data_IF_428641220000
#
_entry.id   IF_428641220000
#
_cell.length_a   1.000
_cell.length_b   1.000
_cell.length_c   1.000
_cell.angle_alpha   90.00
_cell.angle_beta   90.00
_cell.angle_gamma   90.00
#
_symmetry.space_group_name_H-M   'P 1'
#
loop_
_entity.id
_entity.type
_entity.pdbx_description
1 polymer ?
#
# COMPACT_ATOMS: atom_id res chain seq x y z
N UNK A 1 -16.74 -8.98 -1.03
CA UNK A 1 -16.27 -7.79 -0.05
C UNK A 1 -14.79 -6.99 -0.92
N UNK A 2 -14.02 -6.15 -0.40
CA UNK A 2 -12.64 -5.13 -1.05
C UNK A 2 -12.28 -5.65 0.01
N UNK A 3 -11.01 -6.41 0.57
CA UNK A 3 -10.17 -6.79 1.63
C UNK A 3 -9.09 -5.91 0.97
N UNK A 4 -8.62 -5.02 2.42
CA UNK A 4 -6.72 -4.41 1.58
C UNK A 4 -6.20 -4.95 2.67
N UNK A 5 -4.94 -5.37 2.44
CA UNK A 5 -3.75 -5.62 3.78
C UNK A 5 -3.47 -4.71 3.48
N UNK A 6 -3.37 -3.95 4.48
CA UNK A 6 -2.72 -2.25 4.84
C UNK A 6 -1.50 -2.07 5.64
N UNK A 7 -0.25 -1.93 5.27
CA UNK A 7 1.09 -1.87 5.73
C UNK A 7 1.34 -0.24 6.01
N UNK A 8 1.15 0.12 7.09
CA UNK A 8 2.15 1.43 7.83
C UNK A 8 2.82 1.10 8.39
N UNK A 9 3.74 2.08 7.62
CA UNK A 9 5.67 2.25 8.08
C UNK A 9 5.68 3.25 9.09
N UNK A 10 6.13 3.48 10.01
CA UNK A 10 6.78 4.01 10.68
C UNK A 10 8.50 4.65 10.53
N UNK A 11 8.53 5.53 9.77
CA UNK A 11 10.05 5.79 9.52
C UNK A 11 10.97 5.59 10.73
N UNK A 12 10.73 5.98 11.65
CA UNK A 12 11.64 5.87 13.11
C UNK A 12 11.22 4.41 14.03
N UNK A 13 10.25 3.65 13.82
CA UNK A 13 10.17 2.65 14.47
C UNK A 13 9.84 1.36 13.52
N UNK A 14 8.69 0.73 13.63
CA UNK A 14 8.40 -0.46 13.03
C UNK A 14 7.06 -0.40 11.58
N UNK A 15 7.25 -1.41 10.78
CA UNK A 15 5.92 -1.33 10.02
C UNK A 15 4.88 -2.32 10.52
N UNK A 16 3.37 -1.67 10.58
CA UNK A 16 2.15 -3.01 11.58
C UNK A 16 1.09 -2.96 10.42
N UNK A 17 0.98 -4.27 10.35
CA UNK A 17 -0.01 -4.61 9.56
C UNK A 17 -1.57 -4.65 9.82
N UNK A 18 -2.32 -4.23 8.85
CA UNK A 18 -3.86 -3.68 9.52
C UNK A 18 -4.83 -4.74 8.19
N UNK A 19 -5.29 -5.50 8.08
CA UNK A 19 -6.44 -6.07 7.92
C UNK A 19 -7.60 -5.24 7.98
N UNK A 20 -7.99 -4.42 6.55
CA UNK A 20 -9.35 -3.69 6.91
C UNK A 20 -10.00 -4.11 5.30
N UNK A 21 -11.80 -4.40 5.94
CA UNK A 21 -12.56 -4.99 5.09
C UNK A 21 -13.35 -4.09 5.00
N UNK A 22 -14.33 -4.29 4.28
CA UNK A 22 -16.12 -3.44 4.26
C UNK A 22 -15.60 -1.83 3.87
N UNK A 23 -16.75 -1.21 4.54
CA UNK A 23 -16.92 0.23 4.31
C UNK A 23 -15.47 1.18 4.36
N UNK A 24 -14.64 0.98 5.41
CA UNK A 24 -13.44 1.32 5.34
C UNK A 24 -12.32 1.40 4.18
N UNK A 25 -12.28 0.24 3.32
CA UNK A 25 -11.53 -0.44 2.40
C UNK A 25 -11.82 0.31 1.45
N UNK A 26 -13.20 0.25 1.13
CA UNK A 26 -13.73 1.56 -0.02
C UNK A 26 -13.26 2.88 0.14
N UNK A 27 -12.93 3.36 0.67
CA UNK A 27 -12.70 5.00 0.86
C UNK A 27 -10.95 4.77 0.64
N UNK A 28 -10.27 3.92 0.20
CA UNK A 28 -9.02 3.99 -0.25
C UNK A 28 -9.36 3.96 -1.82
N UNK A 29 -10.50 3.39 -2.40
CA UNK A 29 -10.51 3.11 -4.00
C UNK A 29 -10.84 4.67 -4.39
N UNK A 30 -9.86 4.73 -5.57
CA UNK A 30 -10.00 5.51 -6.33
C UNK A 30 -8.71 6.80 -5.83
N UNK A 31 -7.94 7.09 -4.60
CA UNK A 31 -6.95 7.10 -4.33
C UNK A 31 -5.52 7.07 -4.83
N UNK A 32 -4.93 7.79 -5.15
CA UNK A 32 -3.37 7.81 -5.98
C UNK A 32 -2.07 7.57 -4.97
N UNK A 33 -1.45 7.02 -5.74
CA UNK A 33 0.17 6.87 -4.85
C UNK A 33 1.04 8.36 -4.88
N UNK A 34 1.10 8.74 -3.44
CA UNK A 34 1.57 10.57 -2.99
C UNK A 34 0.57 10.79 -2.47
N UNK A 35 -0.84 10.47 -2.04
CA UNK A 35 -1.75 11.10 -1.36
C UNK A 35 -2.15 10.87 0.03
N UNK A 36 -2.29 11.44 0.75
CA UNK A 36 -2.12 11.46 1.78
C UNK A 36 -3.31 11.11 2.24
N UNK A 37 -3.89 10.46 3.58
CA UNK A 37 -5.27 10.15 4.15
C UNK A 37 -4.83 9.93 5.57
N UNK A 38 -6.11 10.22 6.00
CA UNK A 38 -6.13 10.59 7.17
C UNK A 38 -6.04 8.92 8.15
N UNK A 39 -5.59 8.83 9.37
CA UNK A 39 -5.17 7.07 9.93
C UNK A 39 -6.34 6.44 10.09
N UNK A 40 -7.38 7.74 10.47
CA UNK A 40 -8.85 6.74 11.38
C UNK A 40 -9.29 5.84 10.69
N UNK A 41 -8.82 5.85 9.16
CA UNK A 41 -9.67 4.56 8.31
C UNK A 41 -8.92 3.29 8.68
N UNK A 42 -7.45 3.33 9.27
CA UNK A 42 -6.77 2.22 9.68
C UNK A 42 -6.80 1.71 10.92
N UNK A 43 -8.19 2.37 12.11
CA UNK A 43 -7.52 2.77 13.42
C UNK A 43 -7.01 3.39 14.10
N UNK A 44 -5.99 4.24 13.31
CA UNK A 44 -4.75 5.36 14.03
C UNK A 44 -5.57 6.76 14.34
N UNK A 45 -6.25 6.63 14.64
CA UNK A 45 -7.21 8.54 15.25
C UNK A 45 -5.77 9.19 15.05
N UNK A 46 -5.76 10.58 14.50
CA UNK A 46 -4.24 11.75 14.60
C UNK A 46 -3.36 11.46 13.99
N UNK A 47 -3.80 10.48 13.44
CA UNK A 47 -2.66 10.27 12.25
C UNK A 47 -2.43 10.65 10.77
N UNK A 48 -1.38 10.80 10.12
CA UNK A 48 -1.61 11.04 8.83
C UNK A 48 -0.70 10.20 8.09
N UNK A 49 -1.57 9.51 7.00
CA UNK A 49 -1.09 8.48 6.45
C UNK A 49 -0.56 9.07 4.83
N UNK A 50 0.12 8.31 4.41
CA UNK A 50 0.38 8.80 2.40
C UNK A 50 0.92 7.30 2.22
N UNK A 51 0.20 7.33 1.22
CA UNK A 51 -0.01 5.87 0.36
C UNK A 51 1.59 6.09 -0.80
N UNK A 52 2.16 5.36 -0.34
CA UNK A 52 3.53 4.86 -1.28
C UNK A 52 3.14 3.96 -2.34
N UNK A 53 2.76 3.24 -2.02
CA UNK A 53 2.96 1.95 -3.47
C UNK A 53 1.55 0.65 -2.94
N UNK A 54 1.53 -0.12 -3.98
CA UNK A 54 1.28 -1.85 -3.83
C UNK A 54 1.03 -2.48 -3.85
N UNK A 55 0.95 -3.63 -4.01
CA UNK A 55 0.85 -4.93 -5.34
C UNK A 55 -0.67 -6.02 -5.09
N UNK A 56 -0.97 -6.13 -6.43
CA UNK A 56 -1.60 -6.79 -6.91
C UNK A 56 -2.17 -7.78 -6.53
N UNK A 57 -3.15 -9.25 -6.68
CA UNK A 57 -2.95 -10.54 -6.47
C UNK A 57 -2.36 -11.37 -7.42
N UNK A 58 -1.89 -10.74 -8.40
CA UNK A 58 -1.03 -11.42 -9.05
C UNK A 58 0.57 -11.11 -8.89
N UNK A 59 0.81 -10.45 -8.11
CA UNK A 59 2.54 -9.93 -7.37
C UNK A 59 2.76 -8.91 -8.34
N UNK A 60 1.92 -8.15 -9.08
CA UNK A 60 2.17 -7.02 -10.00
C UNK A 60 2.17 -5.31 -8.76
N UNK A 61 3.40 -5.30 -9.24
CA UNK A 61 3.79 -3.39 -8.09
C UNK A 61 2.90 -2.52 -9.29
N UNK A 62 2.54 -1.47 -8.16
CA UNK A 62 1.90 -0.58 -8.70
C UNK A 62 3.37 0.69 -8.71
N UNK A 63 2.98 1.25 -10.12
CA UNK A 63 3.58 2.53 -10.06
C UNK A 63 3.43 3.95 -10.26
N UNK A 64 3.68 4.91 -9.53
CA UNK A 64 3.32 6.27 -9.71
C UNK A 64 3.35 7.23 -10.84
N UNK A 65 4.39 6.62 -12.13
CA UNK A 65 4.03 6.92 -13.00
C UNK A 65 3.42 6.57 -14.32
N UNK A 66 2.57 5.90 -13.91
CA UNK A 66 1.89 5.09 -14.64
C UNK A 66 0.12 5.68 -14.18
N UNK A 67 -1.13 6.52 -15.14
CA UNK A 67 -1.76 6.77 -14.69
C UNK A 67 -2.89 6.12 -14.60
N UNK A 68 -3.73 5.72 -14.23
CA UNK A 68 -5.42 4.76 -14.22
C UNK A 68 -5.30 3.79 -13.25
N UNK A 69 -6.16 3.12 -13.00
CA UNK A 69 -6.52 1.83 -12.39
C UNK A 69 -5.53 0.72 -12.73
N UNK A 70 -5.75 0.42 -14.19
CA UNK A 70 -5.24 -0.58 -14.95
C UNK A 70 -3.92 -1.44 -14.87
N UNK A 71 -3.76 -2.62 -15.22
CA UNK A 71 -2.50 -2.85 -15.62
C UNK A 71 -2.20 -2.17 -17.10
N UNK A 72 -0.91 -2.25 -17.65
CA UNK A 72 -0.18 -1.53 -18.79
C UNK A 72 0.82 -2.23 -18.68
N UNK A 73 1.35 -2.34 -20.18
CA UNK A 73 2.65 -3.57 -20.08
C UNK A 73 3.46 -2.16 -20.92
N UNK A 74 4.65 -1.76 -20.22
CA UNK A 74 5.58 -0.58 -20.30
C UNK A 74 6.62 -1.21 -20.70
N UNK A 75 7.64 -0.23 -21.32
CA UNK A 75 8.87 -0.06 -21.66
C UNK A 75 9.83 -0.02 -20.32
N UNK A 76 10.33 -0.59 -19.47
CA UNK A 76 10.76 -0.29 -18.96
C UNK A 76 12.22 -0.25 -18.47
N UNK A 77 13.71 0.51 -18.52
CA UNK A 77 14.81 0.91 -18.10
C UNK A 77 15.19 0.45 -17.05
N UNK A 78 14.97 0.98 -16.16
CA UNK A 78 14.81 0.98 -14.43
C UNK A 78 13.85 1.07 -13.52
N UNK A 79 13.92 0.91 -12.01
CA UNK A 79 13.31 1.35 -11.35
C UNK A 79 12.39 0.36 -10.92
N UNK A 80 10.74 0.90 -10.38
CA UNK A 80 9.93 0.24 -9.65
C UNK A 80 9.21 -0.89 -10.25
N UNK A 81 9.77 -2.25 -10.10
CA UNK A 81 9.33 -3.28 -10.85
C UNK A 81 10.47 -4.06 -11.83
N UNK A 82 11.64 -3.36 -11.66
CA UNK A 82 12.53 -3.62 -12.62
C UNK A 82 13.93 -2.85 -12.43
N UNK A 83 14.90 -4.15 -11.92
CA UNK A 83 16.25 -3.85 -11.77
C UNK A 83 16.99 -4.63 -13.45
N UNK A 84 17.51 -4.08 -13.70
CA UNK A 84 18.37 -4.48 -15.12
C UNK A 84 20.09 -4.72 -14.60
N UNK A 85 20.16 -5.70 -14.75
CA UNK A 85 21.24 -6.31 -14.80
C UNK A 85 22.36 -5.77 -15.33
N UNK A 86 22.62 -4.98 -16.61
CA UNK A 86 23.07 -4.39 -17.48
C UNK A 86 23.01 -3.25 -17.72
N UNK A 87 23.60 -2.41 -17.88
CA UNK A 87 23.63 -1.31 -18.13
C UNK A 87 22.99 -1.03 -19.57
N UNK A 88 21.94 -0.18 -20.10
CA UNK A 88 20.98 -0.04 -21.25
C UNK A 88 19.79 -1.45 -21.31
N UNK A 89 20.22 -2.32 -20.42
CA UNK A 89 19.10 -2.98 -21.00
C UNK A 89 17.43 -2.56 -20.61
N UNK A 90 16.41 -2.85 -21.49
CA UNK A 90 15.30 -2.44 -21.66
C UNK A 90 14.33 -3.63 -21.37
N UNK A 91 13.37 -3.57 -20.52
CA UNK A 91 12.42 -5.12 -20.79
C UNK A 91 11.20 -4.15 -20.28
N UNK A 92 9.80 -4.94 -21.47
CA UNK A 92 8.17 -5.05 -21.27
C UNK A 92 7.79 -5.72 -20.05
N UNK A 93 7.62 -5.19 -19.08
CA UNK A 93 6.91 -5.64 -18.08
C UNK A 93 5.77 -5.04 -17.60
N UNK A 94 4.48 -6.03 -17.17
CA UNK A 94 3.60 -5.26 -16.72
C UNK A 94 3.44 -5.11 -15.44
N UNK A 95 2.98 -3.65 -15.26
CA UNK A 95 2.87 -3.06 -14.25
C UNK A 95 1.48 -2.33 -13.94
N UNK A 96 1.38 -1.98 -12.91
CA UNK A 96 -0.31 -1.68 -12.36
C UNK A 96 0.01 0.15 -11.95
N UNK A 97 -1.05 0.69 -12.78
CA UNK A 97 -1.34 2.18 -12.47
C UNK A 97 -1.34 2.49 -10.86
N UNK A 98 -1.18 3.91 -10.48
CA UNK A 98 -0.84 4.50 -9.58
C UNK A 98 -2.25 4.85 -8.50
N UNK A 99 -3.47 4.56 -9.36
CA UNK A 99 -4.80 4.51 -8.90
C UNK A 99 -5.40 3.47 -8.19
N UNK A 100 -5.65 3.21 -7.00
CA UNK A 100 -5.93 1.81 -5.98
C UNK A 100 -7.42 1.33 -6.87
N UNK A 101 -7.15 0.20 -6.69
CA UNK A 101 -8.15 -0.38 -7.32
C UNK A 101 -8.59 -1.43 -7.01
N UNK A 102 -9.78 -2.36 -6.64
CA UNK A 102 -10.86 -3.13 -6.21
C UNK A 102 -9.86 -4.70 -5.80
N UNK A 103 -9.19 -4.57 -6.80
CA UNK A 103 -7.76 -5.67 -7.17
C UNK A 103 -6.75 -5.60 -6.57
N UNK A 104 -6.33 -4.90 -5.90
CA UNK A 104 -5.24 -4.48 -5.33
C UNK A 104 -5.72 -5.14 -3.86
N UNK A 105 -4.46 -6.06 -3.37
CA UNK A 105 -4.32 -6.76 -2.20
C UNK A 105 -3.82 -6.12 -0.99
N UNK A 106 -2.97 -5.78 -1.25
CA UNK A 106 -1.77 -4.99 -0.14
C UNK A 106 -1.53 -3.52 -0.21
N UNK A 107 -1.49 -2.33 0.04
CA UNK A 107 -0.81 -1.11 0.17
C UNK A 107 -0.14 -0.66 1.26
N UNK A 108 1.01 -0.28 0.67
CA UNK A 108 1.76 0.43 1.25
C UNK A 108 1.99 1.77 1.85
N UNK A 109 1.71 2.33 2.71
CA UNK A 109 1.86 3.36 3.34
C UNK A 109 2.65 4.05 4.14
N UNK A 110 2.98 5.02 4.05
CA UNK A 110 4.11 5.83 5.10
C UNK A 110 3.27 6.81 6.02
N UNK A 111 3.77 6.84 7.50
CA UNK A 111 3.08 8.04 8.43
C UNK A 111 4.50 9.41 8.00
N UNK A 112 3.45 10.56 7.88
CA UNK A 112 3.77 11.82 7.64
C UNK A 112 3.51 12.73 8.69
N UNK A 113 2.14 12.73 9.55
CA UNK A 113 2.31 13.04 10.21
C UNK A 113 1.76 12.53 11.72
N UNK A 114 2.48 12.16 12.75
CA UNK A 114 2.21 11.88 13.97
C UNK A 114 1.24 12.43 15.11
N UNK A 115 0.15 11.35 15.60
CA UNK A 115 -1.01 11.98 16.38
C UNK A 115 0.03 11.79 18.02
N UNK A 116 -1.51 12.31 18.52
CA UNK A 116 -0.57 12.37 20.20
C UNK A 116 -0.38 11.03 20.62
N UNK A 117 -0.82 9.99 20.74
CA UNK A 117 -0.54 8.49 21.33
C UNK A 117 -0.09 7.54 20.51
N UNK A 118 0.94 6.67 20.80
CA UNK A 118 2.20 6.09 20.38
C UNK A 118 1.34 4.58 19.67
N UNK A 119 1.76 4.33 18.29
CA UNK A 119 0.76 3.69 17.95
C UNK A 119 1.16 1.87 18.42
N UNK A 120 2.06 1.89 19.34
CA UNK A 120 2.36 0.67 20.29
C UNK A 120 1.05 0.66 21.65
N UNK A 121 1.10 2.29 21.66
CA UNK A 121 -0.34 2.22 22.88
C UNK A 121 -2.02 2.18 22.43
N UNK A 122 -1.70 2.64 20.82
CA UNK A 122 -3.19 2.34 20.20
C UNK A 122 -3.55 0.53 20.07
N UNK A 123 -2.23 0.32 19.60
CA UNK A 123 -2.25 -1.38 19.07
C UNK A 123 -2.63 -2.17 20.51
N UNK A 124 -2.45 -1.49 22.02
CA UNK A 124 -2.18 -2.39 23.11
C UNK A 124 -1.52 -3.68 22.52
N UNK A 125 -0.29 -3.76 22.58
CA UNK A 125 0.32 -5.25 22.69
C UNK A 125 0.05 -6.25 22.55
N UNK A 126 -0.36 -6.79 21.30
CA UNK A 126 -0.93 -8.06 21.29
C UNK A 126 -0.69 -8.98 19.69
N UNK A 127 0.05 -10.00 19.83
CA UNK A 127 -0.04 -10.83 18.55
C UNK A 127 -1.52 -11.14 17.97
N UNK A 128 -2.12 -10.91 16.97
CA UNK A 128 -2.69 -11.42 16.41
C UNK A 128 -2.90 -11.67 14.79
N UNK A 129 -2.12 -13.17 15.15
CA UNK A 129 -1.94 -13.37 13.17
C UNK A 129 -2.72 -14.82 13.67
N UNK A 130 -3.70 -14.87 13.88
CA UNK A 130 -4.79 -16.69 14.52
C UNK A 130 -5.85 -16.22 13.15
N UNK A 131 -5.06 -16.74 11.64
CA UNK A 131 -6.10 -17.03 11.00
C UNK A 131 -6.13 -18.50 10.97
N UNK A 132 -7.21 -18.94 11.52
CA UNK A 132 -7.85 -20.35 11.29
C UNK A 132 -8.12 -20.60 9.84
N UNK A 133 -7.82 -21.82 9.54
CA UNK A 133 -8.58 -22.31 8.30
C UNK A 133 -8.27 -23.48 8.25
N UNK A 134 -9.46 -24.60 8.64
CA UNK A 134 -9.48 -25.84 8.60
C UNK A 134 -9.81 -25.67 6.65
#
# INVERSE_FOLDING_TARGET
MVDFKIVVSDPKAKAYQFDVSGAEANKFIGKAIGETVEGTVVGLPGYTIQITGGSDRSGFVMRKNVPGPKRQRLLVAEGVGYKPKDKGMRRRKFLRGREIAPDIVQINTKIVGYGDKTIEEILGGGEEGETSDE
#
